data_IF_387350127645
#
_entry.id   IF_387350127645
#
_cell.length_a   1.000
_cell.length_b   1.000
_cell.length_c   1.000
_cell.angle_alpha   90.00
_cell.angle_beta   90.00
_cell.angle_gamma   90.00
#
_symmetry.space_group_name_H-M   'P 1'
#
loop_
_entity.id
_entity.type
_entity.pdbx_description
1 polymer ?
#
# COMPACT_ATOMS: atom_id res chain seq x y z
N UNK A 1 -51.17 54.71 -19.50
CA UNK A 1 -49.91 54.86 -19.43
C UNK A 1 -49.60 53.39 -19.11
N UNK A 2 -49.68 52.44 -20.95
CA UNK A 2 -49.67 51.36 -20.82
C UNK A 2 -48.64 50.81 -20.84
N UNK A 3 -47.52 49.89 -20.14
CA UNK A 3 -46.52 49.30 -20.06
C UNK A 3 -46.03 48.17 -20.69
N UNK A 4 -45.27 48.41 -21.81
CA UNK A 4 -44.82 47.28 -22.93
C UNK A 4 -44.00 46.53 -21.99
N UNK A 5 -44.02 45.37 -21.91
CA UNK A 5 -42.88 44.32 -21.45
C UNK A 5 -42.65 43.72 -22.30
N UNK A 6 -41.33 43.97 -22.88
CA UNK A 6 -40.57 43.31 -23.60
C UNK A 6 -40.31 42.22 -23.16
N UNK A 7 -40.34 40.83 -23.81
CA UNK A 7 -40.56 39.36 -23.56
C UNK A 7 -38.81 39.02 -23.91
N UNK A 8 -37.74 39.13 -23.41
CA UNK A 8 -36.42 38.51 -23.69
C UNK A 8 -36.51 37.06 -23.98
N UNK A 9 -36.36 36.63 -25.16
CA UNK A 9 -36.27 35.67 -26.33
C UNK A 9 -34.55 34.95 -25.68
N UNK A 10 -34.83 33.96 -25.12
CA UNK A 10 -33.38 33.23 -24.96
C UNK A 10 -32.50 32.89 -26.30
N UNK A 11 -31.33 32.86 -25.87
CA UNK A 11 -30.10 32.77 -27.32
C UNK A 11 -28.96 31.51 -26.20
N UNK A 12 -29.51 30.30 -25.99
CA UNK A 12 -28.62 29.73 -27.03
C UNK A 12 -26.97 29.32 -26.88
N UNK A 13 -26.63 28.27 -26.88
CA UNK A 13 -25.50 27.97 -26.03
C UNK A 13 -24.55 27.27 -27.11
N UNK A 14 -23.35 28.55 -27.53
CA UNK A 14 -22.16 28.31 -27.59
C UNK A 14 -21.51 29.23 -27.05
N UNK A 15 -20.03 28.90 -26.63
CA UNK A 15 -18.75 28.70 -27.47
C UNK A 15 -18.34 27.26 -26.75
N UNK A 16 -18.15 26.18 -26.22
CA UNK A 16 -17.07 25.00 -25.72
C UNK A 16 -15.60 25.58 -27.24
N UNK A 17 -14.61 25.97 -26.38
CA UNK A 17 -13.29 25.71 -27.46
C UNK A 17 -12.51 24.67 -26.86
N UNK A 18 -12.75 23.92 -28.27
CA UNK A 18 -11.56 22.39 -28.42
C UNK A 18 -10.21 22.91 -27.98
N UNK A 19 -9.47 22.86 -27.38
CA UNK A 19 -7.78 23.06 -27.39
C UNK A 19 -7.23 22.04 -28.14
N UNK A 20 -6.81 22.68 -28.83
CA UNK A 20 -6.31 21.98 -29.94
C UNK A 20 -4.90 21.08 -29.43
N UNK A 21 -4.47 19.94 -29.86
CA UNK A 21 -3.65 19.03 -29.77
C UNK A 21 -2.79 18.91 -31.31
N UNK A 22 -1.74 19.91 -31.45
CA UNK A 22 -0.56 20.03 -32.45
C UNK A 22 0.99 20.13 -31.32
N UNK A 23 1.37 18.71 -31.85
CA UNK A 23 3.08 18.83 -32.09
C UNK A 23 3.91 19.29 -30.95
N UNK A 24 4.83 18.88 -30.36
CA UNK A 24 6.01 18.99 -30.12
C UNK A 24 6.89 18.11 -31.04
N UNK A 25 7.73 18.32 -31.87
CA UNK A 25 8.74 17.37 -32.79
C UNK A 25 10.69 17.82 -32.44
N UNK A 26 11.25 17.00 -32.16
CA UNK A 26 12.77 17.20 -32.00
C UNK A 26 13.61 18.24 -31.92
N UNK A 27 14.71 18.30 -30.98
CA UNK A 27 15.57 16.66 -30.72
C UNK A 27 17.16 16.72 -30.05
N UNK A 28 17.35 15.74 -29.90
CA UNK A 28 18.96 15.23 -29.30
C UNK A 28 18.70 14.86 -27.33
N UNK A 29 19.28 14.15 -27.13
CA UNK A 29 19.44 12.94 -27.57
C UNK A 29 20.17 11.79 -26.18
N UNK A 30 18.72 10.75 -25.90
CA UNK A 30 18.91 9.85 -25.79
C UNK A 30 18.11 8.27 -25.81
N UNK A 31 18.99 7.75 -25.98
CA UNK A 31 18.33 6.47 -26.88
C UNK A 31 17.39 5.48 -25.97
N UNK A 32 16.68 5.45 -26.15
CA UNK A 32 15.75 4.35 -25.84
C UNK A 32 16.31 2.78 -24.90
N UNK A 33 17.16 2.69 -23.92
CA UNK A 33 17.45 1.37 -23.43
C UNK A 33 16.61 0.57 -23.29
N UNK A 34 16.68 -0.60 -24.53
CA UNK A 34 15.69 -1.58 -24.24
C UNK A 34 15.90 -2.34 -22.72
N UNK A 35 14.24 -1.90 -22.54
CA UNK A 35 13.88 -2.63 -20.91
C UNK A 35 13.76 -4.42 -21.76
N UNK A 36 14.38 -5.08 -21.29
CA UNK A 36 14.86 -6.21 -21.37
C UNK A 36 15.96 -6.48 -19.85
N UNK A 37 15.09 -6.04 -18.77
CA UNK A 37 15.56 -6.42 -17.27
C UNK A 37 14.72 -8.08 -17.43
N UNK A 38 15.23 -8.82 -17.71
CA UNK A 38 14.98 -10.12 -17.22
C UNK A 38 15.17 -9.93 -15.74
N UNK A 39 14.17 -9.92 -15.13
CA UNK A 39 14.12 -10.12 -13.89
C UNK A 39 13.49 -11.88 -13.43
N UNK A 40 14.73 -12.44 -13.54
CA UNK A 40 15.19 -13.40 -12.81
C UNK A 40 15.75 -13.57 -11.48
N UNK A 41 14.91 -13.69 -10.33
CA UNK A 41 15.28 -14.89 -9.14
C UNK A 41 16.85 -14.34 -8.96
N UNK A 42 16.77 -13.35 -8.34
CA UNK A 42 17.39 -13.75 -6.92
C UNK A 42 16.21 -13.61 -5.39
N UNK A 43 15.83 -14.64 -5.38
CA UNK A 43 14.11 -14.47 -4.10
C UNK A 43 15.62 -15.88 -3.09
N UNK A 44 16.38 -14.86 -2.45
CA UNK A 44 17.12 -15.36 -1.32
C UNK A 44 15.77 -17.15 -0.65
N UNK A 45 16.11 -17.88 -1.31
CA UNK A 45 15.33 -18.88 -0.81
C UNK A 45 15.04 -19.16 0.48
N UNK A 46 13.67 -18.95 0.98
CA UNK A 46 12.90 -19.68 1.67
C UNK A 46 11.80 -18.76 2.30
N UNK A 47 10.34 -18.72 1.24
CA UNK A 47 9.33 -18.69 1.42
C UNK A 47 8.35 -20.12 0.90
N UNK A 48 8.30 -21.32 1.63
CA UNK A 48 7.52 -22.10 1.38
C UNK A 48 6.28 -21.87 1.41
N UNK A 49 5.64 -21.60 0.04
CA UNK A 49 4.40 -21.61 -0.95
C UNK A 49 4.24 -23.38 -0.60
N UNK A 50 3.60 -23.39 1.05
CA UNK A 50 3.28 -24.83 0.79
C UNK A 50 1.82 -24.72 -0.22
N UNK A 51 1.92 -25.29 -1.05
CA UNK A 51 0.88 -26.01 -1.60
C UNK A 51 -0.30 -26.64 -0.77
N UNK A 52 -1.29 -25.99 0.02
CA UNK A 52 -2.53 -26.40 0.88
C UNK A 52 -2.79 -27.78 -0.16
N UNK A 53 -2.51 -29.09 0.26
CA UNK A 53 -3.16 -29.94 -0.38
C UNK A 53 -4.25 -30.21 0.87
N UNK A 54 -5.42 -30.07 0.05
CA UNK A 54 -6.60 -30.23 0.81
C UNK A 54 -7.02 -31.70 1.31
N UNK A 55 -5.87 -32.08 2.73
CA UNK A 55 -5.80 -32.58 3.67
C UNK A 55 -7.61 -32.90 3.97
N UNK A 56 -8.38 -34.20 3.71
CA UNK A 56 -9.81 -33.88 4.19
C UNK A 56 -9.72 -34.23 5.84
N UNK A 57 -9.63 -33.34 6.63
CA UNK A 57 -9.77 -33.15 8.00
C UNK A 57 -11.18 -33.71 8.64
N UNK A 58 -11.43 -35.35 8.73
CA UNK A 58 -12.53 -35.81 9.44
C UNK A 58 -12.24 -35.71 10.68
N UNK A 59 -13.22 -35.06 11.50
CA UNK A 59 -12.81 -34.86 12.87
C UNK A 59 -12.81 -36.46 13.38
N UNK A 60 -12.23 -37.65 13.46
CA UNK A 60 -12.20 -38.66 14.19
C UNK A 60 -12.61 -38.59 15.32
N UNK A 61 -13.45 -39.27 15.72
CA UNK A 61 -13.90 -39.40 17.26
C UNK A 61 -13.20 -40.13 17.86
N UNK A 62 -13.02 -39.04 19.03
CA UNK A 62 -12.17 -40.00 20.13
C UNK A 62 -13.20 -40.93 20.82
N UNK A 63 -12.36 -42.08 21.31
CA UNK A 63 -12.35 -43.13 21.86
C UNK A 63 -12.92 -42.39 23.56
N UNK A 64 -14.23 -43.17 23.51
CA UNK A 64 -14.57 -42.56 25.48
C UNK A 64 -13.38 -43.23 26.10
N UNK A 65 -13.16 -42.49 27.45
CA UNK A 65 -11.72 -42.67 28.50
C UNK A 65 -10.56 -41.83 28.19
N UNK A 66 -10.61 -41.88 26.44
CA UNK A 66 -9.08 -41.13 26.57
C UNK A 66 -9.22 -39.41 27.09
N UNK A 67 -8.62 -38.99 28.01
CA UNK A 67 -8.28 -37.59 28.38
C UNK A 67 -7.43 -37.20 27.14
N UNK A 68 -8.17 -36.49 25.69
CA UNK A 68 -7.22 -35.11 25.56
C UNK A 68 -6.47 -33.83 26.34
N UNK A 69 -5.33 -33.86 25.98
CA UNK A 69 -4.48 -33.17 27.06
C UNK A 69 -4.98 -31.84 26.35
N UNK A 70 -5.48 -30.50 26.90
CA UNK A 70 -5.43 -29.36 26.40
C UNK A 70 -4.18 -29.18 25.81
N UNK A 71 -4.42 -28.03 24.91
CA UNK A 71 -3.11 -27.77 23.96
C UNK A 71 -2.30 -26.65 25.02
N UNK A 72 -1.20 -26.96 24.55
CA UNK A 72 -0.21 -26.05 25.26
C UNK A 72 -0.26 -24.18 24.44
N UNK A 73 -0.41 -23.19 25.13
CA UNK A 73 -0.59 -22.31 24.26
C UNK A 73 0.70 -21.49 24.40
N UNK A 74 1.16 -20.81 23.13
CA UNK A 74 2.50 -20.37 22.40
C UNK A 74 1.72 -18.83 21.46
N UNK A 75 1.55 -17.75 22.37
CA UNK A 75 0.95 -17.37 21.55
C UNK A 75 1.83 -16.14 20.57
N UNK A 76 3.18 -16.26 20.51
CA UNK A 76 4.07 -16.11 20.08
C UNK A 76 4.20 -16.57 18.58
N UNK A 77 3.77 -18.19 18.26
CA UNK A 77 3.61 -18.79 17.25
C UNK A 77 1.84 -18.62 16.31
N UNK A 78 1.09 -17.40 16.98
CA UNK A 78 0.04 -17.14 16.52
C UNK A 78 0.54 -16.55 15.62
N UNK A 79 -0.19 -16.82 13.87
CA UNK A 79 -0.27 -15.96 12.65
C UNK A 79 -0.14 -14.32 12.79
N UNK A 80 -1.55 -14.15 13.44
CA UNK A 80 -1.77 -12.85 13.99
C UNK A 80 -1.25 -12.12 15.15
N UNK A 81 -0.51 -12.77 15.70
CA UNK A 81 0.77 -12.15 16.92
C UNK A 81 1.70 -11.73 15.88
N UNK A 82 2.00 -12.84 15.50
CA UNK A 82 3.57 -12.59 14.16
C UNK A 82 3.22 -11.00 13.35
N UNK A 83 2.08 -11.54 12.42
CA UNK A 83 1.72 -10.00 11.95
C UNK A 83 1.50 -9.31 12.77
N UNK A 84 1.16 -9.15 13.92
CA UNK A 84 0.66 -7.91 14.78
C UNK A 84 2.19 -6.86 15.13
N UNK A 85 3.42 -7.95 15.45
CA UNK A 85 4.89 -7.67 15.85
C UNK A 85 5.63 -7.00 14.44
N UNK A 86 5.44 -7.47 13.23
CA UNK A 86 5.39 -7.02 12.06
C UNK A 86 4.94 -5.46 11.57
N UNK A 87 4.31 -5.53 12.07
CA UNK A 87 2.79 -3.94 11.56
C UNK A 87 3.64 -3.21 12.74
N UNK A 88 3.58 -3.57 13.92
CA UNK A 88 4.47 -2.51 14.95
C UNK A 88 5.70 -1.82 14.63
N UNK A 89 6.65 -2.77 14.16
CA UNK A 89 7.67 -2.66 13.66
C UNK A 89 7.90 -1.94 12.42
N UNK A 90 6.94 -1.70 11.79
CA UNK A 90 7.23 -1.24 10.45
C UNK A 90 7.63 -1.94 9.24
N UNK A 91 7.70 -3.65 9.65
CA UNK A 91 8.08 -4.23 8.35
C UNK A 91 7.12 -5.08 7.63
N UNK A 92 7.78 -5.34 6.73
CA UNK A 92 6.78 -5.85 5.52
C UNK A 92 5.92 -7.64 6.19
N UNK A 93 4.57 -7.71 5.72
CA UNK A 93 3.98 -8.33 6.22
C UNK A 93 3.06 -8.79 5.44
N UNK A 94 2.39 -10.31 5.42
CA UNK A 94 1.20 -10.76 4.69
C UNK A 94 -0.09 -10.71 5.00
N UNK A 95 -0.91 -10.06 4.35
CA UNK A 95 -2.34 -9.73 5.30
C UNK A 95 -3.12 -11.33 4.74
N UNK A 96 -4.27 -11.27 5.95
CA UNK A 96 -5.25 -12.69 5.53
C UNK A 96 -5.47 -12.93 4.30
N UNK A 97 -5.47 -11.69 3.36
CA UNK A 97 -6.10 -12.05 2.08
C UNK A 97 -4.70 -12.44 1.41
N UNK A 98 -3.90 -13.14 1.53
CA UNK A 98 -2.84 -12.87 0.86
C UNK A 98 -1.77 -12.06 0.34
N UNK A 99 -2.26 -10.76 0.57
CA UNK A 99 -1.60 -9.48 0.09
C UNK A 99 -0.02 -9.18 0.81
N UNK A 100 0.87 -8.64 0.08
CA UNK A 100 2.16 -8.38 0.51
C UNK A 100 2.23 -6.74 0.76
N UNK A 101 2.55 -6.50 2.40
CA UNK A 101 2.40 -4.93 2.49
C UNK A 101 3.58 -4.40 2.75
N UNK A 102 4.62 -3.85 2.31
CA UNK A 102 5.83 -3.13 2.30
C UNK A 102 6.10 -2.58 3.54
N UNK A 103 7.05 -2.64 3.59
CA UNK A 103 8.13 -2.10 4.47
C UNK A 103 7.78 -0.22 4.64
N UNK A 104 8.00 0.42 6.76
CA UNK A 104 7.59 1.51 6.09
C UNK A 104 8.53 2.15 5.95
N UNK A 105 8.21 3.37 5.01
CA UNK A 105 9.82 4.26 5.14
C UNK A 105 8.84 5.75 5.49
N UNK A 106 10.19 6.42 5.58
CA UNK A 106 9.94 7.56 5.41
C UNK A 106 9.94 8.49 4.60
N UNK A 107 8.75 9.33 4.92
CA UNK A 107 7.96 9.74 3.88
C UNK A 107 8.77 11.89 3.41
N UNK A 108 8.26 12.10 2.88
CA UNK A 108 8.63 13.41 2.19
C UNK A 108 8.62 14.75 3.34
N UNK A 109 8.70 15.77 3.59
CA UNK A 109 8.88 16.58 4.13
C UNK A 109 7.52 17.12 4.57
N UNK A 110 6.48 17.05 5.13
CA UNK A 110 5.04 17.89 4.93
C UNK A 110 5.26 19.65 4.71
N UNK A 111 4.08 19.75 3.33
CA UNK A 111 3.95 21.41 3.30
C UNK A 111 2.83 21.98 4.29
N UNK A 112 2.96 21.77 5.69
CA UNK A 112 1.66 22.17 6.06
C UNK A 112 1.91 23.75 6.85
N UNK A 113 0.46 23.93 7.30
CA UNK A 113 0.66 25.58 7.79
C UNK A 113 1.60 25.88 8.83
N UNK A 114 1.57 24.96 9.61
CA UNK A 114 2.80 24.37 10.47
C UNK A 114 4.72 24.62 9.72
N UNK A 115 4.62 24.72 8.81
CA UNK A 115 6.18 25.24 8.51
C UNK A 115 6.74 23.66 8.93
N UNK A 116 5.83 22.57 9.24
CA UNK A 116 7.31 21.53 10.07
C UNK A 116 8.94 21.11 9.04
N UNK A 117 8.79 21.42 8.01
CA UNK A 117 9.81 21.12 7.52
C UNK A 117 10.67 22.39 7.69
N UNK A 118 10.53 23.43 8.51
CA UNK A 118 11.52 24.49 8.53
C UNK A 118 11.88 23.95 10.07
N UNK A 119 11.32 23.69 10.82
CA UNK A 119 11.54 22.60 12.83
C UNK A 119 12.38 21.81 12.54
N UNK A 120 12.14 20.62 11.38
CA UNK A 120 12.61 19.75 12.02
C UNK A 120 13.84 19.31 10.62
N UNK A 121 14.97 19.05 10.58
CA UNK A 121 15.94 18.84 9.83
C UNK A 121 15.25 17.10 9.34
N UNK A 122 16.03 16.92 8.09
CA UNK A 122 15.67 15.37 7.71
C UNK A 122 16.43 14.67 8.34
N UNK A 123 17.68 14.85 8.81
CA UNK A 123 18.44 14.21 9.65
C UNK A 123 16.99 13.92 10.58
N UNK A 124 16.71 14.72 11.41
CA UNK A 124 16.02 14.52 13.09
C UNK A 124 15.03 13.91 12.33
N UNK A 125 14.26 13.42 11.17
CA UNK A 125 12.99 13.21 10.81
C UNK A 125 13.29 11.30 10.63
N UNK A 126 14.60 11.20 9.99
CA UNK A 126 15.21 9.87 9.93
C UNK A 126 15.69 9.21 11.71
N UNK A 127 16.02 10.05 12.35
CA UNK A 127 16.31 9.56 13.83
C UNK A 127 14.97 9.32 14.26
N UNK A 128 13.93 10.07 14.46
CA UNK A 128 12.96 10.12 15.29
C UNK A 128 12.03 8.62 14.38
N UNK A 129 12.52 8.42 13.06
CA UNK A 129 11.60 7.33 12.51
C UNK A 129 11.86 6.08 13.04
N UNK A 130 13.75 6.15 13.03
CA UNK A 130 14.25 4.59 13.77
C UNK A 130 14.22 4.46 14.54
N UNK A 131 14.75 5.24 15.38
CA UNK A 131 13.87 5.22 17.02
C UNK A 131 12.38 5.00 17.16
N UNK A 132 11.60 5.38 17.10
CA UNK A 132 9.92 5.25 16.72
C UNK A 132 9.80 3.38 16.45
N UNK A 133 10.15 2.67 15.47
CA UNK A 133 10.16 1.97 14.98
C UNK A 133 11.23 0.44 15.73
N UNK A 134 11.86 1.07 16.38
CA UNK A 134 12.73 -0.19 17.13
C UNK A 134 12.24 0.11 19.11
N UNK A 135 11.44 0.53 19.36
CA UNK A 135 10.41 0.74 20.32
C UNK A 135 10.09 -0.45 20.88
N UNK A 136 10.24 -1.55 20.00
CA UNK A 136 8.97 -2.48 19.80
C UNK A 136 9.77 -3.82 20.90
#
# INVERSE_FOLDING_TARGET
MEFHFEVFDGKSSDDFVPLQKENCSSNSGVEPIPITVDFTNNIDDNYNILDKEKKKTGRKKLEKGKECRKRKREPNNWEKNKRKILKIQGKPYVTIKGRRISEKSLKDACSCKNKCYEKFSDEKRQDIFREFYNLS
#
